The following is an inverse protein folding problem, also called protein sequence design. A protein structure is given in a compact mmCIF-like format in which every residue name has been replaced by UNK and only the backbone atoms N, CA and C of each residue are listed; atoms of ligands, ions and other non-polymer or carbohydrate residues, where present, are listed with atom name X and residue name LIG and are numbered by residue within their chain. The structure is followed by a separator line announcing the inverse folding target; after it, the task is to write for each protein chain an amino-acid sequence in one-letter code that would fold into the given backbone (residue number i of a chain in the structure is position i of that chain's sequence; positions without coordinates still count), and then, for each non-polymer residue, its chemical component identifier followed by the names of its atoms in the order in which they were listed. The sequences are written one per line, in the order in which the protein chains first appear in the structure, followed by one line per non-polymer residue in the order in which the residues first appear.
data_IF_683398513768
#
_entry.id   IF_683398513768
#
_cell.length_a   1.000
_cell.length_b   1.000
_cell.length_c   1.000
_cell.angle_alpha   90.00
_cell.angle_beta   90.00
_cell.angle_gamma   90.00
#
_symmetry.space_group_name_H-M   'P 1'
#
loop_
_entity.id
_entity.type
_entity.pdbx_description
1 polymer ?
#
# COMPACT_ATOMS: atom_id res chain seq x y z
N UNK A 1 -14.36 -30.20 51.84
CA UNK A 1 -14.74 -29.25 52.75
C UNK A 1 -14.38 -28.26 51.91
N UNK A 2 -15.96 -27.32 51.73
CA UNK A 2 -17.47 -26.64 52.22
C UNK A 2 -17.25 -25.57 51.21
N UNK A 3 -18.34 -25.92 50.16
CA UNK A 3 -18.55 -24.77 49.23
C UNK A 3 -19.25 -23.65 49.67
N UNK A 4 -18.74 -22.99 49.53
CA UNK A 4 -19.65 -21.24 49.18
C UNK A 4 -20.16 -21.04 47.82
N UNK A 5 -21.64 -21.36 47.77
CA UNK A 5 -22.21 -20.64 46.41
C UNK A 5 -22.60 -19.08 46.92
N UNK A 6 -21.95 -18.18 45.71
CA UNK A 6 -21.70 -16.86 45.86
C UNK A 6 -23.52 -17.02 44.90
N UNK A 7 -24.60 -16.45 45.92
CA UNK A 7 -25.96 -15.94 44.85
C UNK A 7 -25.95 -15.24 44.46
N UNK A 8 -26.17 -15.08 43.52
CA UNK A 8 -26.17 -13.57 42.53
C UNK A 8 -27.79 -13.08 43.09
N UNK A 9 -27.85 -12.06 43.40
CA UNK A 9 -29.19 -11.64 44.12
C UNK A 9 -29.51 -10.32 42.84
N UNK A 10 -30.32 -10.94 41.75
CA UNK A 10 -31.07 -10.13 40.19
C UNK A 10 -32.33 -8.86 41.43
N UNK A 11 -31.08 -8.07 41.11
CA UNK A 11 -32.48 -6.68 41.96
C UNK A 11 -33.56 -6.47 40.42
N UNK A 12 -34.63 -6.34 40.40
CA UNK A 12 -35.40 -6.00 39.27
C UNK A 12 -35.61 -4.73 39.82
N UNK A 13 -35.21 -3.85 39.45
CA UNK A 13 -35.83 -2.41 39.66
C UNK A 13 -36.78 -2.23 38.76
N UNK A 14 -37.96 -2.43 38.61
CA UNK A 14 -39.52 -1.69 38.08
C UNK A 14 -39.56 -0.50 38.34
N UNK A 15 -39.10 0.55 37.57
CA UNK A 15 -39.68 1.50 37.25
C UNK A 15 -40.96 1.67 37.48
N UNK A 16 -41.72 1.86 37.84
CA UNK A 16 -43.29 2.72 38.08
C UNK A 16 -42.72 3.62 37.46
N UNK A 17 -43.50 4.24 35.38
CA UNK A 17 -43.51 5.33 35.01
C UNK A 17 -45.42 6.06 35.57
N UNK A 18 -44.82 6.86 36.76
CA UNK A 18 -46.67 7.65 37.07
C UNK A 18 -46.39 8.49 35.93
N UNK A 19 -47.36 8.44 35.35
CA UNK A 19 -47.55 9.30 33.86
C UNK A 19 -47.87 10.98 34.82
N UNK A 20 -46.95 11.85 34.73
CA UNK A 20 -47.48 13.31 34.70
C UNK A 20 -47.79 13.95 33.28
N UNK A 21 -49.15 14.28 32.94
CA UNK A 21 -49.53 15.05 32.01
C UNK A 21 -48.42 16.14 31.73
N UNK A 22 -47.64 16.17 30.78
CA UNK A 22 -46.90 17.41 30.27
C UNK A 22 -47.58 18.06 29.17
N UNK A 23 -48.27 19.21 29.90
CA UNK A 23 -48.61 20.52 29.16
C UNK A 23 -47.56 20.49 28.19
N UNK A 24 -48.47 20.49 26.83
CA UNK A 24 -47.50 20.50 25.35
C UNK A 24 -47.27 22.48 25.58
N UNK A 25 -46.07 22.63 25.39
CA UNK A 25 -45.22 23.85 25.34
C UNK A 25 -44.90 23.55 24.31
N UNK A 26 -45.41 24.27 22.89
CA UNK A 26 -45.05 24.04 21.55
C UNK A 26 -43.23 24.50 21.62
N UNK A 27 -42.58 23.81 21.27
CA UNK A 27 -41.05 23.99 20.65
C UNK A 27 -40.89 22.18 20.05
N UNK A 28 -41.82 22.22 18.81
CA UNK A 28 -41.64 20.98 17.77
C UNK A 28 -39.88 20.99 17.36
N UNK A 29 -39.09 20.31 18.10
CA UNK A 29 -37.66 20.52 17.11
C UNK A 29 -38.33 19.54 16.17
N UNK A 30 -38.67 20.01 14.48
CA UNK A 30 -39.15 18.65 13.34
C UNK A 30 -37.32 18.01 13.34
N UNK A 31 -37.51 16.71 13.69
CA UNK A 31 -36.57 15.86 13.26
C UNK A 31 -35.65 16.27 12.09
N UNK A 32 -34.09 16.35 12.09
CA UNK A 32 -33.63 17.23 11.33
C UNK A 32 -33.82 16.19 10.12
N UNK A 33 -33.82 17.50 8.87
CA UNK A 33 -34.10 16.81 7.68
C UNK A 33 -32.96 16.20 6.97
N UNK A 34 -32.86 14.58 6.81
CA UNK A 34 -32.62 13.08 6.26
C UNK A 34 -31.77 13.74 5.00
N UNK A 35 -30.43 13.97 4.81
CA UNK A 35 -29.72 14.48 3.51
C UNK A 35 -29.10 12.81 2.99
N UNK A 36 -29.49 12.52 1.93
CA UNK A 36 -28.65 11.39 1.80
C UNK A 36 -28.16 11.35 0.33
N UNK A 37 -26.39 11.42 0.70
CA UNK A 37 -26.05 11.92 -1.04
C UNK A 37 -26.33 11.30 -2.12
N UNK A 38 -26.12 11.55 -3.48
CA UNK A 38 -26.70 10.68 -4.80
C UNK A 38 -25.27 11.06 -5.72
N UNK A 39 -25.64 10.12 -6.48
CA UNK A 39 -24.53 10.14 -7.98
C UNK A 39 -23.27 9.93 -7.61
N UNK A 40 -22.95 9.12 -6.88
CA UNK A 40 -21.93 8.97 -6.55
C UNK A 40 -20.86 8.46 -7.70
N UNK A 41 -19.69 8.83 -7.93
CA UNK A 41 -19.18 8.60 -9.51
C UNK A 41 -17.21 8.61 -8.40
N UNK A 42 -16.90 7.53 -8.52
CA UNK A 42 -15.20 7.14 -8.17
C UNK A 42 -14.79 6.54 -9.32
N UNK A 43 -13.40 7.29 -9.16
CA UNK A 43 -12.38 6.89 -9.96
C UNK A 43 -11.30 6.71 -9.50
N UNK A 44 -10.06 5.73 -10.26
CA UNK A 44 -8.64 5.43 -9.67
C UNK A 44 -8.15 5.67 -10.63
N UNK A 45 -6.63 6.11 -10.51
CA UNK A 45 -5.82 6.42 -11.34
C UNK A 45 -4.54 5.95 -10.74
N UNK A 46 -4.06 5.05 -11.78
CA UNK A 46 -2.28 4.43 -10.93
C UNK A 46 -1.41 5.08 -11.74
N UNK A 47 -0.08 5.41 -10.91
CA UNK A 47 0.70 6.36 -11.99
C UNK A 47 1.07 5.45 -12.40
N UNK A 48 1.71 6.36 -13.23
CA UNK A 48 2.26 5.60 -14.98
C UNK A 48 1.61 4.62 -15.49
N UNK A 49 0.72 4.12 -15.43
CA UNK A 49 -0.22 3.27 -16.19
C UNK A 49 -0.57 3.54 -17.59
N UNK A 50 -0.14 2.74 -18.50
CA UNK A 50 -0.07 2.94 -19.83
C UNK A 50 -0.87 1.10 -20.49
N UNK A 51 -0.64 1.30 -21.71
CA UNK A 51 -0.77 -0.08 -22.74
C UNK A 51 0.12 -0.99 -22.49
N UNK A 52 1.43 -0.60 -21.77
CA UNK A 52 2.63 -1.42 -21.88
C UNK A 52 2.34 -1.69 -20.45
N UNK A 53 2.05 -0.73 -19.50
CA UNK A 53 2.25 -1.01 -17.80
C UNK A 53 1.07 -0.45 -17.33
N UNK A 54 -0.21 -1.95 -17.45
CA UNK A 54 -1.60 -1.78 -17.09
C UNK A 54 -1.12 -1.16 -15.51
N UNK A 55 -0.58 -1.57 -14.93
CA UNK A 55 -0.58 -1.83 -13.45
C UNK A 55 0.26 -0.64 -12.63
N UNK A 56 0.76 -0.15 -13.98
CA UNK A 56 1.67 1.22 -13.17
C UNK A 56 3.10 1.23 -13.06
N UNK A 57 3.73 2.38 -12.94
CA UNK A 57 5.08 2.10 -13.50
C UNK A 57 6.02 1.96 -12.39
N UNK A 58 5.70 1.31 -11.16
CA UNK A 58 6.39 0.32 -9.94
C UNK A 58 6.35 1.47 -8.45
N UNK A 59 6.08 3.14 -8.83
CA UNK A 59 5.99 3.45 -7.50
C UNK A 59 4.87 3.41 -6.69
N UNK A 60 3.78 2.31 -6.76
CA UNK A 60 2.80 2.16 -5.77
C UNK A 60 1.94 2.68 -5.90
N UNK A 61 1.98 4.06 -6.63
CA UNK A 61 1.45 5.71 -6.30
C UNK A 61 -0.06 5.52 -6.97
N UNK A 62 -1.04 5.64 -6.25
CA UNK A 62 -2.21 5.63 -7.02
C UNK A 62 -3.30 6.87 -6.25
N UNK A 63 -4.00 7.67 -7.36
CA UNK A 63 -4.93 8.65 -6.91
C UNK A 63 -6.12 8.38 -6.75
N UNK A 64 -7.00 8.90 -6.16
CA UNK A 64 -8.46 8.55 -6.23
C UNK A 64 -9.04 9.69 -5.85
N UNK A 65 -10.37 9.53 -7.27
CA UNK A 65 -11.33 10.96 -6.58
C UNK A 65 -12.78 10.54 -7.05
N UNK A 66 -13.65 10.84 -6.00
CA UNK A 66 -14.87 11.15 -5.65
C UNK A 66 -15.63 11.89 -5.85
N UNK A 67 -16.57 12.68 -6.52
CA UNK A 67 -18.02 13.52 -6.39
C UNK A 67 -19.02 12.93 -6.22
N UNK A 68 -20.00 13.43 -5.26
CA UNK A 68 -21.33 12.73 -5.10
C UNK A 68 -22.23 14.04 -4.91
N UNK A 69 -23.47 14.18 -5.27
CA UNK A 69 -24.28 15.33 -4.78
C UNK A 69 -24.41 15.19 -3.35
N UNK A 70 -24.24 16.31 -2.78
CA UNK A 70 -24.73 16.84 -1.40
C UNK A 70 -23.89 16.08 -0.48
N UNK A 71 -23.14 15.76 -1.11
CA UNK A 71 -21.42 15.37 0.29
C UNK A 71 -20.68 16.24 0.17
N UNK A 72 -20.28 15.89 1.68
CA UNK A 72 -19.46 17.39 2.05
C UNK A 72 -17.97 17.00 2.44
N UNK A 73 -17.74 14.91 2.81
CA UNK A 73 -16.92 14.76 3.38
C UNK A 73 -16.60 13.22 3.07
N UNK A 74 -15.54 12.45 2.17
CA UNK A 74 -15.30 11.29 1.82
C UNK A 74 -14.14 10.92 2.30
N UNK A 75 -14.21 9.18 2.47
CA UNK A 75 -13.55 8.06 3.65
C UNK A 75 -13.09 7.34 2.44
N UNK A 76 -11.77 7.37 2.13
CA UNK A 76 -11.24 6.32 1.20
C UNK A 76 -10.27 4.97 2.24
N UNK A 77 -10.85 3.79 1.82
CA UNK A 77 -10.00 2.73 2.38
C UNK A 77 -9.56 2.13 1.17
N UNK A 78 -8.25 1.84 1.63
CA UNK A 78 -7.09 1.47 0.10
C UNK A 78 -7.17 -0.09 0.03
N UNK A 79 -7.83 -0.80 1.34
CA UNK A 79 -7.41 -2.35 1.12
C UNK A 79 -6.77 -2.92 1.83
N UNK A 80 -6.00 -1.80 2.53
CA UNK A 80 -4.27 -2.26 3.36
C UNK A 80 -5.08 -2.62 5.03
N UNK A 81 -5.99 -1.92 4.90
CA UNK A 81 -6.45 -1.31 6.27
C UNK A 81 -5.84 -0.02 6.60
N UNK A 82 -6.11 0.76 5.91
CA UNK A 82 -5.67 2.13 6.08
C UNK A 82 -6.68 2.93 5.37
N UNK A 83 -6.96 4.23 6.06
CA UNK A 83 -8.20 5.09 5.49
C UNK A 83 -7.24 7.02 5.24
N UNK A 84 -8.07 7.57 4.15
CA UNK A 84 -7.71 9.27 4.30
C UNK A 84 -9.47 9.66 4.18
N UNK A 85 -9.23 10.81 4.91
CA UNK A 85 -10.74 11.49 4.70
C UNK A 85 -10.56 13.03 3.38
N UNK A 86 -11.06 12.79 2.83
CA UNK A 86 -11.29 14.18 1.87
C UNK A 86 -12.62 14.71 1.69
N UNK A 87 -12.34 16.11 1.90
CA UNK A 87 -13.44 17.28 2.19
C UNK A 87 -13.29 17.69 0.27
N UNK A 88 -12.60 17.70 -0.47
CA UNK A 88 -12.38 17.79 -1.65
C UNK A 88 -12.29 16.56 -2.65
N UNK A 89 -12.99 15.24 -2.00
CA UNK A 89 -13.08 14.01 -2.69
C UNK A 89 -11.90 13.56 -3.70
N UNK A 90 -10.44 14.05 -3.19
CA UNK A 90 -9.46 13.80 -3.66
C UNK A 90 -8.24 13.56 -3.18
N UNK A 91 -7.57 12.12 -3.18
CA UNK A 91 -6.99 11.36 -2.16
C UNK A 91 -5.22 11.04 -3.04
N UNK A 92 -4.82 10.84 -2.51
CA UNK A 92 -3.11 9.53 -3.09
C UNK A 92 -3.07 9.41 -1.82
N UNK A 93 -2.64 7.64 -2.22
CA UNK A 93 -1.95 7.01 -2.07
C UNK A 93 -0.76 6.02 -2.29
N UNK A 94 -0.38 5.47 -1.83
CA UNK A 94 0.96 4.68 -2.11
C UNK A 94 0.72 3.34 -1.53
N UNK A 95 0.65 2.25 -2.22
CA UNK A 95 0.94 1.01 -2.05
C UNK A 95 2.28 0.42 -1.62
N UNK A 96 2.67 -0.64 -1.02
CA UNK A 96 4.35 -0.90 -0.84
C UNK A 96 4.40 -2.18 -0.87
N UNK A 97 3.69 -2.86 -0.90
CA UNK A 97 3.60 -4.20 -0.76
C UNK A 97 4.52 -4.85 -2.21
N UNK A 98 5.32 -5.53 -2.33
CA UNK A 98 6.01 -5.32 -3.60
C UNK A 98 5.44 -6.69 -4.49
N UNK A 99 5.90 -5.96 -6.03
CA UNK A 99 5.04 -7.16 -6.99
C UNK A 99 3.92 -6.73 -7.49
N UNK A 100 3.01 -7.25 -8.08
CA UNK A 100 1.64 -6.71 -8.42
C UNK A 100 0.80 -7.35 -7.74
N UNK A 101 -0.20 -6.53 -7.15
CA UNK A 101 -0.97 -6.53 -6.13
C UNK A 101 -2.41 -6.29 -6.64
N UNK A 102 -3.61 -6.75 -5.98
CA UNK A 102 -5.10 -6.69 -6.24
C UNK A 102 -5.40 -6.15 -4.77
N UNK A 103 -6.27 -4.89 -4.59
CA UNK A 103 -7.14 -3.79 -3.63
C UNK A 103 -8.37 -3.96 -3.80
N UNK A 104 -9.09 -3.97 -2.85
CA UNK A 104 -10.34 -3.76 -2.47
C UNK A 104 -10.31 -2.29 -2.29
N UNK A 105 -10.93 -1.19 -3.00
CA UNK A 105 -10.91 -0.21 -2.30
C UNK A 105 -12.26 0.48 -2.50
N UNK A 106 -12.48 1.08 -1.04
CA UNK A 106 -14.01 1.60 -1.13
C UNK A 106 -13.89 3.12 -0.66
N UNK A 107 -15.10 3.93 -1.71
CA UNK A 107 -15.38 4.98 -1.23
C UNK A 107 -16.88 5.41 -0.14
N UNK A 108 -16.68 6.02 0.69
CA UNK A 108 -17.96 7.02 1.76
C UNK A 108 -17.99 8.27 1.17
N UNK A 109 -19.00 8.34 0.65
CA UNK A 109 -19.41 10.18 0.77
C UNK A 109 -20.25 10.53 1.59
N UNK A 110 -20.43 11.24 2.41
CA UNK A 110 -20.66 12.00 3.81
C UNK A 110 -21.68 13.04 3.65
N UNK A 111 -23.28 13.42 3.75
CA UNK A 111 -23.76 14.52 4.03
C UNK A 111 -23.40 15.14 5.10
N UNK A 112 -23.55 16.14 5.42
CA UNK A 112 -23.92 17.20 6.10
C UNK A 112 -24.68 16.57 7.48
N UNK A 113 -25.47 15.53 7.39
CA UNK A 113 -26.27 15.17 8.83
C UNK A 113 -25.65 13.48 8.95
N UNK A 114 -24.43 13.42 8.25
CA UNK A 114 -24.09 12.02 8.44
C UNK A 114 -24.27 10.73 7.90
N UNK A 115 -25.91 10.82 6.88
CA UNK A 115 -25.65 9.92 6.01
C UNK A 115 -24.33 9.54 5.28
N UNK A 116 -25.04 8.60 4.45
CA UNK A 116 -23.58 8.02 3.67
C UNK A 116 -23.96 7.13 2.68
N UNK A 117 -23.44 7.39 1.50
CA UNK A 117 -23.41 6.30 0.65
C UNK A 117 -22.09 5.61 -0.49
N UNK A 118 -21.68 4.64 -0.87
CA UNK A 118 -20.37 3.97 -0.79
C UNK A 118 -20.70 3.33 -2.15
N UNK A 119 -19.41 2.87 -2.62
CA UNK A 119 -18.95 2.88 -4.11
C UNK A 119 -17.71 2.16 -3.63
N UNK A 120 -17.54 0.50 -4.15
CA UNK A 120 -16.13 0.10 -4.12
C UNK A 120 -15.38 -0.49 -5.55
N UNK A 121 -14.61 -0.40 -5.38
CA UNK A 121 -13.56 -1.02 -7.48
C UNK A 121 -12.07 -1.28 -6.59
N UNK A 122 -11.99 -2.28 -8.01
CA UNK A 122 -10.77 -2.93 -7.54
C UNK A 122 -9.53 -2.64 -7.83
N UNK A 123 -8.52 -2.37 -7.74
CA UNK A 123 -7.18 -1.99 -8.08
C UNK A 123 -6.37 -2.75 -8.26
N UNK A 124 -5.39 -2.81 -9.12
CA UNK A 124 -4.40 -3.83 -9.42
C UNK A 124 -2.68 -2.84 -9.19
N UNK A 125 -1.98 -2.98 -8.41
CA UNK A 125 -0.74 -2.05 -8.70
C UNK A 125 0.29 -2.65 -8.81
N UNK A 126 1.59 -2.30 -9.19
CA UNK A 126 2.79 -2.83 -9.41
C UNK A 126 3.63 -2.37 -8.55
N UNK A 127 4.29 -2.91 -7.55
CA UNK A 127 5.27 -2.16 -6.59
C UNK A 127 6.70 -2.48 -7.36
N UNK A 128 7.94 -1.90 -7.55
CA UNK A 128 8.95 -2.14 -7.77
C UNK A 128 9.49 -2.72 -6.39
N UNK A 129 10.76 -3.72 -5.70
CA UNK A 129 11.30 -3.41 -4.73
C UNK A 129 12.06 -2.57 -4.59
N UNK A 130 12.51 -1.68 -3.53
CA UNK A 130 13.25 -0.86 -3.52
C UNK A 130 14.98 -1.42 -3.67
N UNK A 131 15.62 -0.77 -4.51
CA UNK A 131 17.07 -1.52 -4.20
C UNK A 131 17.61 -0.82 -3.18
N UNK A 132 18.29 -1.46 -2.69
CA UNK A 132 18.98 -0.98 -1.27
C UNK A 132 20.40 -0.10 -2.25
N UNK A 133 20.25 1.18 -1.63
CA UNK A 133 21.02 2.38 -2.29
C UNK A 133 22.47 2.01 -2.17
N UNK A 134 23.33 1.42 -1.12
CA UNK A 134 24.38 1.22 -1.09
C UNK A 134 25.12 0.41 -2.31
N UNK A 135 23.75 -0.82 -2.68
CA UNK A 135 23.68 -1.83 -3.98
C UNK A 135 24.20 -1.35 -5.20
N UNK A 136 23.16 0.06 -5.71
CA UNK A 136 23.11 0.71 -6.61
C UNK A 136 24.26 1.74 -6.62
N UNK A 137 24.57 2.21 -6.05
CA UNK A 137 26.15 2.48 -5.94
C UNK A 137 27.25 1.53 -6.19
N UNK A 138 27.40 0.58 -4.96
CA UNK A 138 28.58 0.08 -6.20
C UNK A 138 28.56 -0.47 -7.07
N UNK A 139 26.94 -0.56 -7.56
CA UNK A 139 26.97 -1.17 -9.03
C UNK A 139 27.30 -0.48 -10.14
N UNK A 140 26.52 1.14 -9.94
CA UNK A 140 26.88 1.81 -10.84
C UNK A 140 27.43 3.29 -10.73
N UNK A 141 27.54 3.34 -9.90
CA UNK A 141 28.62 4.65 -9.12
C UNK A 141 27.51 5.75 -8.99
N UNK A 142 26.00 5.75 -9.00
CA UNK A 142 24.86 6.38 -9.20
C UNK A 142 24.58 6.75 -10.21
N UNK A 143 25.25 6.40 -11.62
CA UNK A 143 24.34 6.69 -12.76
C UNK A 143 25.03 5.43 -13.75
N UNK A 144 26.47 5.30 -14.02
CA UNK A 144 26.39 4.43 -14.70
C UNK A 144 28.30 3.97 -14.28
N UNK A 145 28.63 2.60 -14.80
CA UNK A 145 29.60 2.65 -14.26
C UNK A 145 30.10 0.51 -15.08
N UNK A 146 30.86 1.19 -15.67
CA UNK A 146 32.10 -0.25 -16.39
C UNK A 146 33.00 -1.00 -15.49
N UNK A 147 32.70 -2.15 -15.49
CA UNK A 147 33.27 -3.66 -15.20
C UNK A 147 33.95 -3.97 -15.94
N UNK A 148 35.57 -4.26 -15.47
CA UNK A 148 36.31 -5.48 -15.84
C UNK A 148 36.64 -6.04 -15.16
N UNK A 149 37.17 -7.37 -15.91
CA UNK A 149 37.82 -8.54 -14.49
C UNK A 149 39.25 -8.16 -14.41
N UNK A 150 39.25 -7.93 -13.11
CA UNK A 150 40.38 -7.67 -12.47
C UNK A 150 41.74 -8.89 -12.45
N UNK A 151 41.87 -9.40 -14.04
CA UNK A 151 42.93 -10.24 -13.84
C UNK A 151 44.33 -10.68 -12.92
N UNK A 152 44.78 -9.60 -12.58
CA UNK A 152 45.82 -9.58 -11.74
C UNK A 152 45.43 -10.20 -10.14
N UNK A 153 44.32 -10.97 -10.13
CA UNK A 153 43.82 -10.97 -8.92
C UNK A 153 43.52 -12.61 -8.81
N UNK A 154 44.01 -13.04 -8.24
CA UNK A 154 43.70 -14.83 -7.88
C UNK A 154 42.44 -14.81 -7.63
N UNK A 155 41.87 -16.36 -8.17
CA UNK A 155 40.33 -16.53 -8.11
C UNK A 155 39.39 -15.53 -8.86
N UNK A 156 39.84 -15.02 -10.03
CA UNK A 156 38.97 -13.45 -10.43
C UNK A 156 38.26 -14.63 -11.22
N UNK A 157 37.89 -15.91 -11.72
CA UNK A 157 37.23 -17.07 -11.92
C UNK A 157 37.14 -18.17 -11.19
N UNK A 158 36.05 -18.45 -10.75
CA UNK A 158 35.84 -20.18 -9.87
C UNK A 158 35.14 -20.55 -9.96
N UNK A 159 35.01 -21.67 -9.73
CA UNK A 159 33.93 -22.71 -9.72
C UNK A 159 33.70 -23.10 -7.96
N UNK A 160 32.30 -23.33 -7.90
CA UNK A 160 32.34 -24.18 -6.07
C UNK A 160 31.44 -24.13 -6.06
N UNK A 161 30.65 -24.96 -5.41
CA UNK A 161 29.14 -25.09 -5.18
C UNK A 161 28.42 -23.61 -4.99
N UNK A 162 26.92 -23.76 -4.67
CA UNK A 162 26.35 -22.73 -4.41
C UNK A 162 26.24 -22.66 -2.62
N UNK A 163 26.41 -23.56 -2.19
CA UNK A 163 26.04 -24.19 -0.35
C UNK A 163 27.87 -23.59 0.10
N UNK A 164 28.61 -22.72 -0.48
CA UNK A 164 29.84 -22.70 -0.06
C UNK A 164 29.88 -21.17 -0.43
N UNK A 165 30.38 -20.08 0.28
CA UNK A 165 30.74 -18.22 0.44
C UNK A 165 32.02 -18.54 -0.84
N UNK A 166 32.87 -19.68 -1.17
CA UNK A 166 34.12 -19.33 -1.39
C UNK A 166 34.04 -20.54 -2.42
N UNK A 167 34.97 -20.47 -3.69
CA UNK A 167 35.51 -20.96 -4.84
C UNK A 167 35.81 -22.38 -3.52
N UNK A 168 35.23 -23.46 -4.12
CA UNK A 168 35.69 -24.66 -3.49
C UNK A 168 36.13 -26.05 -4.85
N UNK A 169 35.94 -25.72 -5.79
CA UNK A 169 36.54 -26.80 -6.77
C UNK A 169 37.25 -26.20 -8.03
N UNK A 170 37.24 -24.88 -8.01
CA UNK A 170 38.46 -24.60 -9.37
C UNK A 170 38.77 -22.86 -9.09
N UNK A 171 39.97 -22.73 -8.98
CA UNK A 171 40.41 -20.99 -9.06
C UNK A 171 41.50 -20.82 -10.13
N UNK A 172 41.17 -19.58 -10.73
CA UNK A 172 41.81 -19.29 -12.18
C UNK A 172 43.21 -18.22 -11.44
N UNK A 173 44.35 -18.69 -11.73
CA UNK A 173 45.67 -17.81 -11.11
C UNK A 173 45.28 -16.74 -12.12
N UNK A 174 46.38 -15.49 -11.37
CA UNK A 174 46.33 -13.98 -12.03
C UNK A 174 46.97 -14.38 -13.43
N UNK A 175 46.57 -13.56 -14.58
CA UNK A 175 46.46 -13.83 -15.75
C UNK A 175 46.18 -14.84 -16.55
N UNK A 176 45.72 -16.31 -16.02
CA UNK A 176 45.70 -17.40 -16.62
C UNK A 176 45.13 -17.40 -17.74
N UNK A 177 44.08 -16.43 -18.23
CA UNK A 177 43.12 -16.61 -19.06
C UNK A 177 43.29 -15.23 -20.27
N UNK A 178 44.70 -14.91 -19.97
CA UNK A 178 45.12 -13.82 -21.27
C UNK A 178 45.12 -14.22 -22.84
N UNK A 179 44.86 -15.41 -23.06
CA UNK A 179 44.83 -15.77 -24.54
C UNK A 179 43.17 -16.21 -24.72
N UNK A 180 42.39 -16.09 -23.59
CA UNK A 180 40.98 -16.25 -23.78
C UNK A 180 39.69 -15.30 -24.38
N UNK A 181 40.43 -13.68 -24.48
CA UNK A 181 39.61 -13.16 -24.88
C UNK A 181 38.78 -12.04 -23.50
N UNK A 182 38.62 -12.71 -22.23
CA UNK A 182 38.09 -12.63 -21.49
C UNK A 182 38.34 -11.12 -20.25
N UNK A 183 39.46 -10.59 -20.73
CA UNK A 183 40.13 -9.79 -19.83
C UNK A 183 40.00 -8.31 -20.68
N UNK A 184 39.38 -8.04 -22.08
CA UNK A 184 39.27 -7.38 -23.01
C UNK A 184 37.95 -6.86 -22.99
N UNK A 185 36.84 -7.96 -22.04
CA UNK A 185 35.49 -7.58 -21.49
C UNK A 185 35.13 -6.39 -20.72
N UNK A 186 34.21 -5.67 -21.19
CA UNK A 186 33.04 -4.43 -20.56
C UNK A 186 32.15 -4.80 -19.94
N UNK A 187 31.39 -4.47 -19.02
CA UNK A 187 30.75 -4.61 -18.79
C UNK A 187 29.95 -3.37 -17.94
N UNK A 188 28.95 -2.95 -18.35
CA UNK A 188 28.07 -1.80 -18.17
C UNK A 188 26.80 -1.44 -17.39
N UNK A 189 26.91 -1.14 -15.94
CA UNK A 189 25.81 -1.11 -15.27
C UNK A 189 24.92 0.18 -15.42
N UNK A 190 24.12 0.20 -15.79
CA UNK A 190 23.32 1.06 -15.62
C UNK A 190 22.37 1.18 -14.40
N UNK A 191 21.36 2.74 -14.00
CA UNK A 191 20.58 3.00 -13.27
C UNK A 191 19.46 3.44 -14.48
N UNK A 192 18.28 2.48 -14.55
CA UNK A 192 17.25 2.77 -15.14
C UNK A 192 15.99 3.21 -14.07
N UNK A 193 16.01 4.40 -14.55
CA UNK A 193 14.67 5.21 -13.60
C UNK A 193 13.86 5.40 -14.66
#
# INVERSE_FOLDING_TARGET
MTDMYKLFLLILLVFSCSGEEIVDGGGGTEPPTKIIPSNLVFNIEVSGADNNNPNGNGTGVVKFTATANDAVNYSFRFGTGDSKESSSGSVEYTYTDVGTKTYNVNVLAYSSTGDFISSAKTVTVYVVPESDADILQILTGGSEKTWKINAAFDSHFSLGSKDHKYPSWWEAPAFSKSNSGFYDDEYLSLIHI
#
